data_IF_310007516547
#
_entry.id   IF_310007516547
#
_cell.length_a   1.000
_cell.length_b   1.000
_cell.length_c   1.000
_cell.angle_alpha   90.00
_cell.angle_beta   90.00
_cell.angle_gamma   90.00
#
_symmetry.space_group_name_H-M   'P 1'
#
loop_
_entity.id
_entity.type
_entity.pdbx_description
1 polymer ?
#
# COMPACT_ATOMS: atom_id res chain seq x y z
N UNK A 1 -20.59 36.85 -15.65
CA UNK A 1 -18.90 36.47 -14.61
C UNK A 1 -19.08 36.83 -13.30
N UNK A 2 -19.83 37.59 -13.17
CA UNK A 2 -20.09 37.88 -11.29
C UNK A 2 -20.16 36.66 -10.29
N UNK A 3 -21.72 36.28 -11.27
CA UNK A 3 -22.65 34.89 -10.85
C UNK A 3 -21.65 33.71 -10.40
N UNK A 4 -20.77 33.27 -11.77
CA UNK A 4 -20.08 32.07 -11.06
C UNK A 4 -18.99 31.78 -10.21
N UNK A 5 -18.10 33.44 -10.14
CA UNK A 5 -17.40 33.85 -9.13
C UNK A 5 -17.88 33.25 -7.70
N UNK A 6 -19.40 34.21 -7.36
CA UNK A 6 -20.42 33.63 -6.47
C UNK A 6 -20.68 31.89 -6.14
N UNK A 7 -20.84 31.59 -6.96
CA UNK A 7 -21.01 30.10 -6.92
C UNK A 7 -19.84 29.31 -6.84
N UNK A 8 -18.60 29.62 -7.42
CA UNK A 8 -17.26 28.68 -7.34
C UNK A 8 -17.05 29.01 -5.70
N UNK A 9 -17.35 30.09 -4.69
CA UNK A 9 -17.70 30.26 -3.93
C UNK A 9 -18.23 29.99 -2.61
N UNK A 10 -19.46 29.63 -2.91
CA UNK A 10 -20.21 28.89 -2.31
C UNK A 10 -19.65 27.33 -2.24
N UNK A 11 -18.91 26.60 -3.06
CA UNK A 11 -18.87 25.35 -3.67
C UNK A 11 -18.07 24.99 -2.11
N UNK A 12 -17.23 25.83 -1.50
CA UNK A 12 -16.06 25.56 -0.57
C UNK A 12 -16.92 25.04 0.71
N UNK A 13 -18.02 25.42 0.66
CA UNK A 13 -18.94 25.05 2.27
C UNK A 13 -19.36 23.74 2.34
N UNK A 14 -19.68 23.47 1.03
CA UNK A 14 -20.10 21.44 0.82
C UNK A 14 -18.74 20.58 1.15
N UNK A 15 -17.11 21.15 0.89
CA UNK A 15 -16.10 20.42 1.52
C UNK A 15 -15.66 20.15 2.72
N UNK A 16 -16.67 20.22 3.86
CA UNK A 16 -16.08 19.89 5.13
C UNK A 16 -16.40 18.66 5.51
N UNK A 17 -16.32 17.68 4.56
CA UNK A 17 -16.03 15.95 4.76
C UNK A 17 -15.01 15.27 4.87
N UNK A 18 -13.84 16.01 5.10
CA UNK A 18 -12.77 15.65 5.19
C UNK A 18 -11.94 15.27 6.69
N UNK A 19 -12.20 13.90 6.88
CA UNK A 19 -11.58 13.41 8.39
C UNK A 19 -9.95 13.11 8.35
N UNK A 20 -9.35 13.87 8.94
CA UNK A 20 -8.18 13.39 9.12
C UNK A 20 -7.67 11.99 8.47
N UNK A 21 -7.02 11.21 8.06
CA UNK A 21 -6.66 10.31 7.49
C UNK A 21 -5.94 9.36 8.66
N UNK A 22 -5.32 10.19 9.08
CA UNK A 22 -4.30 8.94 10.21
C UNK A 22 -5.48 9.40 11.78
N UNK A 23 -6.59 10.00 11.75
CA UNK A 23 -7.28 9.74 12.87
C UNK A 23 -7.77 8.32 13.74
N UNK A 24 -7.78 7.68 12.53
CA UNK A 24 -8.13 5.89 13.20
C UNK A 24 -6.42 5.15 13.79
N UNK A 25 -5.42 5.59 13.25
CA UNK A 25 -3.94 5.25 13.66
C UNK A 25 -3.73 5.46 14.72
N UNK A 26 -3.74 6.63 15.27
CA UNK A 26 -3.28 7.12 16.67
C UNK A 26 -4.52 6.57 17.68
N UNK A 27 -5.54 5.86 17.38
CA UNK A 27 -6.21 5.10 18.18
C UNK A 27 -5.90 4.22 18.73
N UNK A 28 -4.95 4.15 19.74
CA UNK A 28 -4.21 2.98 20.43
C UNK A 28 -4.95 2.54 21.73
N UNK A 29 -5.84 1.69 20.98
CA UNK A 29 -6.55 0.41 22.42
C UNK A 29 -5.14 0.06 23.00
N UNK A 30 -5.05 0.28 24.04
CA UNK A 30 -4.12 -0.71 25.05
C UNK A 30 -4.85 -1.38 25.41
N UNK A 31 -5.02 -3.07 24.27
CA UNK A 31 -5.38 -4.51 24.68
C UNK A 31 -3.96 -4.87 24.32
N UNK A 32 -3.89 -5.42 25.61
CA UNK A 32 -2.91 -6.43 25.79
C UNK A 32 -2.76 -7.46 24.73
N UNK A 33 -2.56 -7.13 23.77
CA UNK A 33 -2.76 -8.14 22.38
C UNK A 33 -1.23 -8.57 22.89
N UNK A 34 -0.83 -10.11 23.00
CA UNK A 34 -0.01 -10.75 22.53
C UNK A 34 0.46 -11.28 20.73
N UNK A 35 1.78 -10.83 20.85
CA UNK A 35 2.36 -11.27 19.42
C UNK A 35 1.90 -12.76 19.07
N UNK A 36 1.12 -12.91 18.56
CA UNK A 36 0.30 -13.73 17.57
C UNK A 36 1.37 -14.98 16.70
N UNK A 37 1.79 -14.00 16.30
CA UNK A 37 2.98 -14.33 14.95
C UNK A 37 4.09 -13.44 14.83
N UNK A 38 5.17 -13.90 15.09
CA UNK A 38 6.73 -13.30 14.67
C UNK A 38 6.65 -12.46 13.49
N UNK A 39 6.56 -13.44 12.61
CA UNK A 39 6.06 -12.45 11.03
C UNK A 39 5.02 -12.85 10.67
N UNK A 40 4.07 -11.94 9.65
CA UNK A 40 2.75 -12.51 9.06
C UNK A 40 2.80 -12.40 7.24
N UNK A 41 4.14 -12.74 6.70
CA UNK A 41 4.53 -12.93 5.69
C UNK A 41 5.82 -14.48 5.68
N UNK A 42 5.72 -15.21 4.61
CA UNK A 42 6.90 -15.99 4.39
C UNK A 42 8.28 -15.05 3.70
N UNK A 43 8.01 -14.14 3.37
CA UNK A 43 9.36 -12.90 2.54
C UNK A 43 8.99 -11.71 3.44
N UNK A 44 10.77 -11.52 3.98
CA UNK A 44 11.36 -10.10 4.43
C UNK A 44 11.89 -9.71 3.47
N UNK A 45 11.18 -8.58 2.25
CA UNK A 45 12.44 -8.30 1.91
C UNK A 45 12.28 -9.10 0.73
N UNK A 46 14.04 -9.95 0.57
CA UNK A 46 14.34 -10.81 0.00
C UNK A 46 15.07 -12.50 0.83
N UNK A 47 14.25 -12.15 1.80
CA UNK A 47 14.82 -13.12 2.98
C UNK A 47 13.70 -14.03 3.25
N UNK A 48 13.55 -14.86 3.46
CA UNK A 48 12.13 -15.92 4.59
C UNK A 48 12.29 -15.39 5.34
N UNK A 49 11.03 -15.98 6.00
CA UNK A 49 11.01 -15.92 7.44
C UNK A 49 10.84 -16.97 8.16
N UNK A 50 10.93 -16.87 9.14
CA UNK A 50 10.46 -18.31 10.24
C UNK A 50 8.80 -18.74 9.89
N UNK A 51 8.05 -17.95 9.45
CA UNK A 51 6.79 -18.50 9.51
C UNK A 51 6.35 -19.62 8.33
N UNK A 52 6.10 -20.55 8.74
CA UNK A 52 5.84 -21.86 7.63
C UNK A 52 4.22 -21.39 7.45
N UNK A 53 3.59 -22.34 6.52
CA UNK A 53 2.82 -22.67 5.44
C UNK A 53 1.42 -22.81 6.59
N UNK A 54 0.19 -22.76 6.51
CA UNK A 54 -0.92 -23.56 7.54
C UNK A 54 -1.20 -24.64 7.08
N UNK A 55 -1.65 -24.92 7.33
CA UNK A 55 -2.51 -26.67 7.07
C UNK A 55 -3.37 -26.21 6.11
N UNK A 56 -3.08 -27.36 5.18
CA UNK A 56 -4.55 -26.70 4.31
C UNK A 56 -4.42 -25.39 3.14
N UNK A 57 -3.75 -24.78 3.63
CA UNK A 57 -3.03 -23.29 3.07
C UNK A 57 -2.17 -23.46 1.53
N UNK A 58 -2.86 -23.46 0.57
CA UNK A 58 -2.08 -23.04 -0.44
C UNK A 58 -1.38 -21.87 -0.91
N UNK A 59 0.18 -21.42 -0.52
CA UNK A 59 0.59 -19.74 -1.10
C UNK A 59 1.19 -20.22 -1.91
N UNK A 60 0.80 -19.40 -3.28
CA UNK A 60 1.74 -19.24 -4.18
C UNK A 60 2.55 -17.86 -4.87
N UNK A 61 3.82 -17.53 -4.81
CA UNK A 61 3.73 -16.04 -4.84
C UNK A 61 4.35 -16.18 -6.63
N UNK A 62 4.27 -15.04 -7.34
CA UNK A 62 3.94 -14.49 -8.38
C UNK A 62 5.31 -13.38 -8.31
N UNK A 63 6.56 -13.48 -8.18
CA UNK A 63 7.40 -12.56 -7.81
C UNK A 63 7.92 -12.02 -9.21
N UNK A 64 8.26 -10.51 -9.50
CA UNK A 64 8.83 -10.16 -10.56
C UNK A 64 10.09 -9.29 -10.60
N UNK A 65 11.26 -9.48 -10.77
CA UNK A 65 12.39 -8.31 -10.33
C UNK A 65 12.75 -7.26 -11.46
N UNK A 66 12.30 -6.08 -11.36
CA UNK A 66 12.59 -5.30 -12.57
C UNK A 66 13.47 -5.24 -12.87
N UNK A 67 14.39 -5.02 -14.08
CA UNK A 67 15.84 -4.31 -14.50
C UNK A 67 15.49 -2.90 -14.38
N UNK A 68 16.65 -2.77 -15.69
CA UNK A 68 16.77 -0.95 -15.02
C UNK A 68 15.74 -0.33 -15.77
N UNK A 69 15.25 0.53 -15.03
CA UNK A 69 14.59 2.05 -15.89
C UNK A 69 14.72 2.75 -17.05
N UNK A 70 16.26 2.41 -16.82
CA UNK A 70 17.08 3.78 -17.82
C UNK A 70 16.72 3.53 -19.11
N UNK A 71 16.83 2.20 -19.85
CA UNK A 71 16.44 1.94 -20.94
C UNK A 71 15.22 2.01 -21.24
N UNK A 72 14.15 2.49 -20.81
CA UNK A 72 12.96 3.15 -21.33
C UNK A 72 11.98 2.21 -21.57
N UNK A 73 11.32 2.18 -22.93
CA UNK A 73 10.56 1.62 -24.24
C UNK A 73 11.25 0.42 -24.54
N UNK A 74 13.03 0.49 -24.91
CA UNK A 74 12.98 -0.64 -25.38
C UNK A 74 13.60 -1.70 -24.48
N UNK A 75 13.60 -1.81 -23.30
CA UNK A 75 13.50 -2.89 -22.39
C UNK A 75 12.11 -3.25 -21.39
N UNK A 76 11.08 -2.60 -21.70
CA UNK A 76 10.07 -2.29 -21.56
C UNK A 76 9.97 -2.25 -20.00
N UNK A 77 10.91 -0.90 -19.74
CA UNK A 77 11.11 -0.17 -18.76
C UNK A 77 11.69 -1.18 -17.09
N UNK A 78 12.22 -2.50 -17.98
CA UNK A 78 13.03 -3.32 -17.06
C UNK A 78 12.33 -4.13 -17.18
N UNK A 79 10.99 -4.60 -17.52
CA UNK A 79 10.29 -5.59 -17.59
C UNK A 79 10.89 -6.98 -18.17
N UNK A 80 11.73 -6.26 -19.35
CA UNK A 80 12.29 -7.57 -20.94
C UNK A 80 13.58 -8.15 -19.83
N UNK A 81 14.29 -6.79 -18.86
CA UNK A 81 15.62 -7.46 -18.36
C UNK A 81 15.43 -7.87 -17.08
N UNK A 82 14.64 -8.83 -16.50
CA UNK A 82 14.38 -8.96 -15.26
C UNK A 82 14.99 -10.65 -15.29
N UNK A 83 15.09 -10.50 -13.94
CA UNK A 83 16.13 -11.73 -13.17
C UNK A 83 15.59 -12.53 -12.34
#
# INVERSE_FOLDING_TARGET
>A
MKCIIYIALFFQITMLAQEDLLAEIDTDSIQNDYATATFKGLKIINFESTKLVAKKELTFIVSHRFGSIKNGVDSFFGLDDAV
#
